data_IF_551204477083
#
_entry.id   IF_551204477083
#
_cell.length_a   1.000
_cell.length_b   1.000
_cell.length_c   1.000
_cell.angle_alpha   90.00
_cell.angle_beta   90.00
_cell.angle_gamma   90.00
#
_symmetry.space_group_name_H-M   'P 1'
#
loop_
_entity.id
_entity.type
_entity.pdbx_description
1 polymer ?
#
# COMPACT_ATOMS: atom_id res chain seq x y z
N UNK A 1 30.29 -4.52 15.81
CA UNK A 1 29.27 -4.37 14.69
C UNK A 1 29.49 -2.99 13.50
N UNK A 2 29.21 -3.60 12.62
CA UNK A 2 28.85 -2.38 11.23
C UNK A 2 26.96 -1.85 11.90
N UNK A 3 26.89 -1.00 12.30
CA UNK A 3 26.00 -0.31 12.11
C UNK A 3 25.18 0.18 10.10
N UNK A 4 24.60 -0.97 9.86
CA UNK A 4 24.17 -0.44 8.37
C UNK A 4 23.21 0.91 9.08
N UNK A 5 23.43 2.06 9.07
CA UNK A 5 22.64 3.17 8.70
C UNK A 5 21.83 3.47 7.41
N UNK A 6 20.76 2.74 7.70
CA UNK A 6 19.71 2.89 6.32
C UNK A 6 19.51 4.13 6.35
N UNK A 7 20.05 5.26 5.53
CA UNK A 7 19.99 6.18 5.05
C UNK A 7 18.60 6.40 3.96
N UNK A 8 17.80 6.70 5.51
CA UNK A 8 16.41 7.37 5.27
C UNK A 8 16.30 8.84 3.87
N UNK A 9 17.50 8.54 3.15
CA UNK A 9 17.11 9.85 2.08
C UNK A 9 15.46 10.31 2.02
N UNK A 10 14.93 10.86 2.64
CA UNK A 10 14.03 11.88 2.27
C UNK A 10 13.56 12.28 0.79
N UNK A 11 13.59 11.02 0.27
CA UNK A 11 13.31 10.87 -1.17
C UNK A 11 12.12 11.31 -1.90
N UNK A 12 11.51 12.18 -2.12
CA UNK A 12 10.17 12.37 -2.56
C UNK A 12 9.58 10.46 -2.05
N UNK A 13 8.70 10.30 -1.27
CA UNK A 13 7.85 9.44 -1.41
C UNK A 13 6.63 9.03 -2.50
N UNK A 14 7.25 8.32 -3.38
CA UNK A 14 6.19 8.05 -4.77
C UNK A 14 4.65 7.52 -4.07
N UNK A 15 3.87 8.31 -4.61
CA UNK A 15 2.44 8.05 -4.44
C UNK A 15 1.71 6.64 -4.86
N UNK A 16 1.08 6.19 -4.20
CA UNK A 16 0.98 5.03 -4.84
C UNK A 16 -0.02 5.04 -6.48
N UNK A 17 -0.73 6.21 -6.29
CA UNK A 17 -1.15 6.41 -8.46
C UNK A 17 0.38 6.12 -9.26
N UNK A 18 0.84 7.27 -8.64
CA UNK A 18 2.44 7.67 -9.43
C UNK A 18 2.77 6.05 -10.08
N UNK A 19 3.31 5.24 -9.03
CA UNK A 19 3.56 4.11 -9.22
C UNK A 19 2.62 3.36 -10.03
N UNK A 20 1.42 3.20 -10.07
CA UNK A 20 0.34 2.58 -10.85
C UNK A 20 0.15 3.48 -12.21
N UNK A 21 0.82 4.16 -12.55
CA UNK A 21 0.87 4.88 -13.72
C UNK A 21 2.10 4.41 -14.30
N UNK A 22 3.27 4.29 -13.97
CA UNK A 22 4.10 3.83 -14.70
C UNK A 22 4.17 2.64 -15.03
N UNK A 23 3.37 1.33 -14.29
CA UNK A 23 3.54 0.20 -14.44
C UNK A 23 2.20 0.01 -15.92
N UNK A 24 1.03 1.22 -15.43
CA UNK A 24 0.35 1.00 -17.09
C UNK A 24 1.05 1.38 -18.07
N UNK A 25 1.85 2.87 -18.06
CA UNK A 25 2.49 3.13 -19.46
C UNK A 25 3.69 2.33 -19.75
N UNK A 26 4.21 1.55 -18.86
CA UNK A 26 5.21 0.51 -19.36
C UNK A 26 4.68 -0.75 -20.57
N UNK A 27 3.26 -1.22 -19.85
CA UNK A 27 2.76 -2.24 -20.51
C UNK A 27 2.29 -1.55 -22.35
N UNK A 28 1.95 -0.29 -21.82
CA UNK A 28 1.92 0.45 -23.89
C UNK A 28 3.19 0.46 -24.40
N UNK A 29 3.99 0.96 -23.69
CA UNK A 29 5.44 0.79 -24.74
C UNK A 29 6.17 -0.37 -25.11
N UNK A 30 5.88 -1.31 -23.77
CA UNK A 30 6.88 -2.77 -24.25
C UNK A 30 6.17 -3.21 -25.34
N UNK A 31 4.68 -3.12 -25.10
CA UNK A 31 3.62 -4.18 -26.25
C UNK A 31 3.98 -3.36 -27.57
N UNK A 32 4.24 -2.06 -27.96
CA UNK A 32 4.43 -1.61 -29.02
C UNK A 32 6.49 -1.54 -29.09
N UNK A 33 7.29 -1.90 -28.23
CA UNK A 33 8.46 -2.19 -29.05
C UNK A 33 8.46 -3.71 -29.48
N UNK A 34 8.00 -4.67 -28.79
CA UNK A 34 7.89 -6.05 -29.45
C UNK A 34 7.04 -6.18 -30.68
N UNK A 35 6.43 -5.34 -30.90
CA UNK A 35 5.84 -5.53 -32.08
C UNK A 35 6.11 -4.65 -33.40
N UNK A 36 6.78 -3.84 -32.96
CA UNK A 36 7.49 -2.47 -33.75
C UNK A 36 8.75 -2.08 -34.10
N UNK A 37 9.59 -2.75 -32.80
CA UNK A 37 11.02 -2.35 -32.79
C UNK A 37 11.35 -3.37 -34.03
N UNK A 38 12.34 -2.87 -34.60
CA UNK A 38 13.27 -3.81 -35.99
C UNK A 38 14.57 -4.97 -35.00
N UNK A 39 15.11 -4.65 -34.16
CA UNK A 39 16.17 -5.09 -33.36
C UNK A 39 15.45 -5.32 -32.22
N UNK A 40 15.23 -6.78 -32.25
CA UNK A 40 14.29 -7.47 -31.63
C UNK A 40 15.10 -7.89 -30.02
N UNK A 41 16.52 -8.35 -29.92
CA UNK A 41 17.36 -8.87 -29.52
C UNK A 41 17.67 -7.65 -28.10
N UNK A 42 18.27 -6.97 -28.51
CA UNK A 42 18.69 -5.85 -27.50
C UNK A 42 17.60 -4.72 -26.91
N UNK A 43 16.37 -4.83 -27.28
CA UNK A 43 15.23 -4.32 -26.99
C UNK A 43 14.55 -5.34 -26.09
N UNK A 44 14.42 -6.63 -26.60
CA UNK A 44 14.05 -7.23 -25.35
C UNK A 44 15.14 -7.57 -24.45
N UNK A 45 16.05 -6.99 -24.31
CA UNK A 45 17.01 -7.13 -22.90
C UNK A 45 16.97 -6.23 -22.40
N UNK A 46 17.10 -5.15 -22.95
CA UNK A 46 16.63 -3.61 -22.16
C UNK A 46 14.97 -3.82 -21.70
N UNK A 47 14.40 -4.23 -21.89
CA UNK A 47 12.50 -4.39 -21.42
C UNK A 47 12.87 -5.24 -20.33
N UNK A 48 13.47 -6.18 -20.35
CA UNK A 48 13.66 -7.53 -19.19
C UNK A 48 14.15 -6.95 -18.08
N UNK A 49 15.76 -6.12 -17.99
CA UNK A 49 15.73 -5.60 -17.27
C UNK A 49 15.50 -4.58 -16.49
N UNK A 50 14.35 -3.47 -17.11
CA UNK A 50 13.66 -2.94 -17.16
C UNK A 50 12.68 -3.24 -16.11
N UNK A 51 12.15 -4.51 -16.40
CA UNK A 51 10.56 -4.66 -15.41
C UNK A 51 11.88 -5.29 -14.33
N UNK A 52 12.88 -6.25 -14.37
CA UNK A 52 13.50 -6.80 -13.38
C UNK A 52 14.19 -5.95 -12.06
N UNK A 53 14.57 -4.51 -12.85
CA UNK A 53 15.28 -3.43 -11.82
C UNK A 53 13.71 -2.47 -11.20
N UNK A 54 12.99 -2.06 -12.24
CA UNK A 54 12.12 -0.73 -11.46
C UNK A 54 10.77 -1.37 -11.39
N UNK A 55 10.35 -1.43 -12.36
CA UNK A 55 8.84 -2.48 -12.27
C UNK A 55 8.33 -3.30 -11.21
N UNK A 56 9.70 -4.64 -10.98
CA UNK A 56 9.42 -5.72 -9.59
C UNK A 56 9.53 -4.47 -8.51
N UNK A 57 10.49 -3.57 -8.64
CA UNK A 57 10.51 -2.56 -6.96
C UNK A 57 9.37 -2.06 -6.87
N UNK A 58 8.74 -1.10 -7.97
CA UNK A 58 7.44 -1.17 -7.85
C UNK A 58 6.30 -1.30 -7.28
N UNK A 59 6.06 -3.00 -7.94
CA UNK A 59 5.09 -4.40 -7.57
C UNK A 59 5.39 -4.28 -6.03
N UNK A 60 6.70 -4.61 -5.35
CA UNK A 60 7.31 -4.88 -4.02
C UNK A 60 6.57 -4.01 -3.11
N UNK A 61 6.72 -2.35 -3.46
CA UNK A 61 6.32 -1.58 -2.60
C UNK A 61 4.40 -0.97 -2.40
N UNK A 62 3.99 -1.40 -3.63
CA UNK A 62 2.33 -1.75 -4.13
C UNK A 62 2.27 -2.85 -3.21
N UNK A 63 2.48 -4.09 -2.95
CA UNK A 63 2.36 -5.03 -2.38
C UNK A 63 2.45 -4.90 -0.61
N UNK A 64 3.22 -4.06 -0.36
CA UNK A 64 4.04 -3.43 1.05
C UNK A 64 2.80 -2.79 1.36
N UNK A 65 2.36 -2.14 0.70
CA UNK A 65 1.34 -0.82 1.10
C UNK A 65 -0.07 -1.43 1.17
N UNK A 66 -0.37 -2.33 0.14
CA UNK A 66 -1.69 -3.58 0.23
C UNK A 66 -1.89 -3.74 1.83
N UNK A 67 -0.44 -4.88 2.29
CA UNK A 67 -0.56 -5.12 3.78
C UNK A 67 -0.71 -4.41 4.93
N UNK A 68 -0.06 -3.23 4.69
CA UNK A 68 -0.27 -2.10 5.66
C UNK A 68 -1.56 -1.76 5.83
N UNK A 69 -2.57 -1.06 4.85
CA UNK A 69 -3.66 -1.03 4.62
C UNK A 69 -4.78 -1.84 5.10
N UNK A 70 -4.49 -3.43 4.73
CA UNK A 70 -5.42 -4.18 5.50
C UNK A 70 -4.84 -4.59 6.52
N UNK A 71 -4.07 -4.45 6.90
CA UNK A 71 -3.57 -4.55 8.90
C UNK A 71 -4.10 -3.64 9.10
N UNK A 72 -3.73 -1.93 9.16
CA UNK A 72 -4.86 -1.01 9.92
C UNK A 72 -6.24 -1.42 9.88
N UNK A 73 -7.02 -1.74 8.53
CA UNK A 73 -8.16 -2.31 8.89
C UNK A 73 -8.63 -3.12 9.21
N UNK A 74 -7.78 -4.30 9.83
CA UNK A 74 -8.40 -5.31 10.42
C UNK A 74 -7.97 -4.94 12.16
N UNK A 75 -7.32 -4.28 12.28
CA UNK A 75 -6.71 -3.75 14.22
C UNK A 75 -7.74 -2.62 14.23
N UNK A 76 -8.22 -1.80 13.09
CA UNK A 76 -9.49 -0.71 13.57
C UNK A 76 -10.49 -1.50 13.35
N UNK A 77 -10.72 -2.46 13.23
CA UNK A 77 -12.06 -3.51 13.57
C UNK A 77 -12.16 -3.91 14.68
N UNK A 78 -11.95 -3.65 16.17
CA UNK A 78 -12.03 -3.86 17.33
C UNK A 78 -13.68 -3.74 17.40
N UNK A 79 -14.29 -4.53 17.56
CA UNK A 79 -15.74 -4.33 18.54
C UNK A 79 -15.68 -3.60 19.22
N UNK A 80 -16.15 -2.12 18.93
CA UNK A 80 -16.34 -1.43 20.40
C UNK A 80 -17.11 -2.14 21.40
N UNK A 81 -16.32 -2.80 23.03
CA UNK A 81 -16.79 -3.46 23.33
C UNK A 81 -18.12 -2.52 23.91
N UNK A 82 -19.23 -2.90 24.22
CA UNK A 82 -20.53 -1.84 25.15
C UNK A 82 -19.56 -1.67 26.69
N UNK A 83 -19.77 -0.51 26.97
CA UNK A 83 -19.78 -0.21 27.99
C UNK A 83 -20.98 0.28 28.26
N UNK A 84 -22.01 -0.54 28.23
CA UNK A 84 -23.33 -0.73 28.34
C UNK A 84 -23.44 -0.97 30.31
N UNK A 85 -23.10 0.56 31.20
CA UNK A 85 -23.60 0.62 32.59
C UNK A 85 -25.15 0.41 32.64
N UNK A 86 -25.46 -0.32 32.43
CA UNK A 86 -27.23 -0.77 32.62
C UNK A 86 -28.06 0.65 33.65
N UNK A 87 -29.15 1.10 33.23
CA UNK A 87 -29.70 1.59 34.30
C UNK A 87 -30.33 0.24 34.83
N UNK A 88 -30.21 0.34 36.40
CA UNK A 88 -31.56 -0.44 37.20
C UNK A 88 -31.26 0.13 38.17
N UNK A 89 -31.87 0.65 39.86
CA UNK A 89 -33.17 0.25 40.04
C UNK A 89 -33.82 1.82 40.56
N UNK A 90 -34.59 2.72 40.46
CA UNK A 90 -36.04 2.53 40.97
C UNK A 90 -36.42 2.86 42.38
N UNK A 91 -36.48 3.75 42.42
CA UNK A 91 -38.05 4.34 43.72
C UNK A 91 -37.68 4.20 44.76
N UNK A 92 -38.67 5.27 45.31
CA UNK A 92 -39.06 5.81 46.69
C UNK A 92 -38.10 6.32 47.81
N UNK A 93 -38.51 7.13 48.31
CA UNK A 93 -38.90 7.57 49.53
C UNK A 93 -39.23 9.23 49.19
N UNK A 94 -40.87 9.97 49.17
CA UNK A 94 -41.52 10.56 50.29
C UNK A 94 -41.44 12.13 50.72
N UNK A 95 -42.39 12.93 50.08
CA UNK A 95 -43.18 13.97 51.17
C UNK A 95 -41.92 14.77 51.86
N UNK A 96 -42.99 15.94 51.93
CA UNK A 96 -44.25 16.28 52.07
C UNK A 96 -43.70 18.08 52.42
N UNK A 97 -44.60 19.27 52.46
CA UNK A 97 -45.00 20.35 52.47
C UNK A 97 -44.34 21.39 51.59
#
# INVERSE_FOLDING_TARGET
MQEIGFEESQEKVISTSEMKEILRMWERVSQFVEKKHPEKVATGRASDLFNDTCLTHFRHILRGRKKQTSLDMFFSKRPTGESEKNVAKKANTSEDI
#
